data_IF_227943008925
#
_entry.id   IF_227943008925
#
_cell.length_a   1.000
_cell.length_b   1.000
_cell.length_c   1.000
_cell.angle_alpha   90.00
_cell.angle_beta   90.00
_cell.angle_gamma   90.00
#
_symmetry.space_group_name_H-M   'P 1'
#
loop_
_entity.id
_entity.type
_entity.pdbx_description
1 polymer ?
#
# COMPACT_ATOMS: atom_id res chain seq x y z
N UNK A 1 -15.44 -24.36 26.99
CA UNK A 1 -14.64 -24.16 26.08
C UNK A 1 -15.56 -22.66 25.65
N UNK A 2 -15.22 -21.49 26.32
CA UNK A 2 -15.52 -20.27 26.11
C UNK A 2 -14.69 -20.08 24.36
N UNK A 3 -15.79 -20.04 22.95
CA UNK A 3 -15.02 -19.30 22.01
C UNK A 3 -14.81 -17.86 22.12
N UNK A 4 -13.73 -17.41 22.68
CA UNK A 4 -13.26 -15.69 22.32
C UNK A 4 -13.03 -15.43 21.04
N UNK A 5 -14.49 -14.95 21.01
CA UNK A 5 -14.68 -14.54 19.29
C UNK A 5 -13.89 -13.26 19.28
N UNK A 6 -12.32 -13.77 19.05
CA UNK A 6 -11.55 -12.37 18.38
C UNK A 6 -12.51 -11.44 17.72
N UNK A 7 -12.63 -10.34 17.83
CA UNK A 7 -12.89 -9.40 16.89
C UNK A 7 -12.11 -9.13 16.17
N UNK A 8 -12.35 -9.35 14.82
CA UNK A 8 -11.62 -9.05 13.46
C UNK A 8 -11.73 -7.56 13.57
N UNK A 9 -10.77 -7.22 12.79
CA UNK A 9 -10.22 -5.61 12.75
C UNK A 9 -11.33 -5.58 10.97
N UNK A 10 -12.65 -4.15 11.49
CA UNK A 10 -13.35 -4.19 10.25
C UNK A 10 -12.89 -2.89 9.55
N UNK A 11 -13.57 -2.46 8.46
CA UNK A 11 -12.94 -1.81 7.76
C UNK A 11 -14.55 -0.62 7.80
N UNK A 12 -14.26 0.17 7.27
CA UNK A 12 -15.55 1.14 7.13
C UNK A 12 -15.36 1.28 5.13
N UNK A 13 -16.16 2.20 4.85
CA UNK A 13 -16.19 2.04 3.24
C UNK A 13 -14.47 2.50 2.60
N UNK A 14 -14.13 1.36 1.94
CA UNK A 14 -12.85 2.04 1.12
C UNK A 14 -12.75 3.07 0.11
N UNK A 15 -11.89 3.68 -0.51
CA UNK A 15 -12.15 4.66 -1.33
C UNK A 15 -10.96 4.00 -2.25
N UNK A 16 -10.82 3.78 -3.47
CA UNK A 16 -9.80 4.32 -4.77
C UNK A 16 -9.82 4.69 -5.46
N UNK A 17 -8.85 5.30 -6.13
CA UNK A 17 -8.73 6.68 -7.42
C UNK A 17 -7.50 5.82 -8.12
N UNK A 18 -7.60 5.50 -9.49
CA UNK A 18 -6.78 5.56 -10.69
C UNK A 18 -7.24 6.85 -11.22
N UNK A 19 -6.25 7.17 -11.89
CA UNK A 19 -5.98 7.61 -12.93
C UNK A 19 -4.86 7.85 -14.18
N UNK A 20 -4.69 8.24 -15.21
CA UNK A 20 -4.03 9.02 -16.08
C UNK A 20 -3.26 9.96 -15.82
N UNK A 21 -3.92 11.01 -15.11
CA UNK A 21 -3.19 12.51 -15.28
C UNK A 21 -3.36 12.95 -16.29
N UNK A 22 -1.84 13.64 -16.52
CA UNK A 22 -1.76 14.60 -18.16
C UNK A 22 -0.30 13.13 -19.16
N UNK A 23 -0.78 12.07 -18.33
CA UNK A 23 -0.29 11.16 -19.48
C UNK A 23 -0.76 10.21 -20.49
N UNK A 24 -0.26 10.02 -21.36
CA UNK A 24 -1.33 9.48 -22.79
C UNK A 24 -2.19 8.23 -22.11
N UNK A 25 -1.36 7.28 -21.48
CA UNK A 25 -1.75 6.03 -20.58
C UNK A 25 -1.74 6.22 -19.10
N UNK A 26 -2.08 5.01 -18.54
CA UNK A 26 -2.16 4.83 -17.11
C UNK A 26 -1.20 3.77 -16.92
N UNK A 27 0.05 3.97 -16.12
CA UNK A 27 0.93 2.70 -15.74
C UNK A 27 1.12 2.34 -14.35
N UNK A 28 0.14 3.11 -13.61
CA UNK A 28 -0.82 2.42 -12.49
C UNK A 28 -1.35 1.22 -12.41
N UNK A 29 -1.54 0.66 -11.72
CA UNK A 29 -2.52 -1.01 -11.39
C UNK A 29 -2.72 -0.66 -9.77
N UNK A 30 -4.17 -0.68 -9.87
CA UNK A 30 -4.74 -1.36 -8.69
C UNK A 30 -5.53 -2.32 -8.13
N UNK A 31 -5.24 -2.56 -7.26
CA UNK A 31 -6.03 -4.20 -6.66
C UNK A 31 -6.37 -4.20 -5.53
N UNK A 32 -8.11 -3.93 -5.08
CA UNK A 32 -9.38 -4.33 -5.79
C UNK A 32 -9.36 -3.08 -6.50
N UNK A 33 -10.22 -2.86 -7.94
CA UNK A 33 -10.87 -1.79 -9.14
C UNK A 33 -11.71 -1.18 -7.93
N UNK A 34 -11.63 -0.06 -8.53
CA UNK A 34 -12.64 0.78 -7.74
C UNK A 34 -13.91 0.62 -7.76
N UNK A 35 -14.31 -0.03 -8.51
CA UNK A 35 -15.58 -0.75 -8.86
C UNK A 35 -16.27 -1.59 -8.03
N UNK A 36 -15.08 -2.33 -7.50
CA UNK A 36 -15.54 -3.53 -6.72
C UNK A 36 -16.03 -3.07 -5.33
N UNK A 37 -16.72 -4.50 -4.95
CA UNK A 37 -17.38 -4.66 -3.98
C UNK A 37 -16.02 -4.69 -2.36
N UNK A 38 -16.07 -3.79 -1.77
CA UNK A 38 -15.25 -3.73 -1.04
C UNK A 38 -15.01 -4.75 0.91
N UNK A 39 -16.74 -5.02 0.55
CA UNK A 39 -17.17 -5.83 1.78
C UNK A 39 -15.93 -6.99 1.95
N UNK A 40 -15.68 -7.41 2.95
CA UNK A 40 -14.65 -8.06 3.20
C UNK A 40 -13.43 -8.35 2.49
N UNK A 41 -12.75 -7.50 1.34
CA UNK A 41 -11.85 -7.16 1.27
C UNK A 41 -11.04 -6.98 2.49
N UNK A 42 -9.84 -7.92 2.16
CA UNK A 42 -8.28 -8.18 3.18
C UNK A 42 -7.21 -7.36 2.41
N UNK A 43 -7.09 -7.32 1.10
CA UNK A 43 -5.74 -7.08 0.15
C UNK A 43 -6.44 -6.10 -0.76
N UNK A 44 -5.02 -4.77 -0.23
CA UNK A 44 -5.04 -3.67 -1.12
C UNK A 44 -3.64 -3.59 -1.70
N UNK A 45 -3.31 -3.36 -2.88
CA UNK A 45 -2.61 -3.05 -3.56
C UNK A 45 -2.33 -2.00 -4.15
N UNK A 46 -1.66 -1.36 -4.82
CA UNK A 46 -1.01 -0.10 -5.69
C UNK A 46 0.10 -0.42 -6.30
N UNK A 47 0.61 -0.11 -7.38
CA UNK A 47 1.42 -0.46 -7.64
C UNK A 47 1.66 0.34 -9.21
N UNK A 48 2.90 1.02 -9.22
CA UNK A 48 3.91 2.20 -10.17
C UNK A 48 4.25 1.59 -11.26
N UNK A 49 4.16 1.21 -12.27
CA UNK A 49 5.02 1.14 -13.57
C UNK A 49 5.84 1.69 -14.45
N UNK A 50 7.14 0.96 -14.49
CA UNK A 50 8.49 1.79 -14.90
C UNK A 50 8.58 1.13 -15.89
N UNK A 51 9.41 1.96 -17.32
CA UNK A 51 9.67 1.03 -18.35
C UNK A 51 9.28 1.62 -19.38
N UNK A 52 8.91 2.83 -19.49
CA UNK A 52 8.23 3.76 -21.46
C UNK A 52 7.30 2.48 -21.88
N UNK A 53 6.54 3.08 -22.87
CA UNK A 53 6.08 2.92 -24.09
C UNK A 53 5.53 1.29 -23.45
N UNK A 54 4.11 1.39 -22.96
CA UNK A 54 3.32 0.10 -22.35
C UNK A 54 4.04 -0.90 -21.71
N UNK A 55 5.34 -1.00 -21.13
CA UNK A 55 6.24 -1.95 -20.22
C UNK A 55 5.96 -1.54 -18.88
N UNK A 56 5.20 -0.27 -18.63
CA UNK A 56 5.14 -0.21 -17.64
C UNK A 56 3.40 -0.65 -16.71
N UNK A 57 2.44 -0.52 -17.75
CA UNK A 57 1.03 -0.67 -17.64
C UNK A 57 1.02 -2.43 -17.62
N UNK A 58 2.12 -2.89 -18.10
CA UNK A 58 1.68 -4.38 -18.55
C UNK A 58 2.28 -4.81 -17.08
N UNK A 59 3.65 -4.21 -16.69
CA UNK A 59 4.50 -4.85 -15.24
C UNK A 59 3.28 -4.43 -13.95
N UNK A 60 2.69 -3.63 -14.42
CA UNK A 60 1.64 -3.02 -12.44
C UNK A 60 0.84 -4.09 -12.94
N UNK A 61 0.14 -4.29 -13.69
CA UNK A 61 -0.97 -5.20 -14.40
C UNK A 61 -0.88 -6.40 -13.87
N UNK A 62 -0.21 -7.29 -14.50
CA UNK A 62 0.65 -8.42 -13.89
C UNK A 62 1.18 -8.68 -12.51
N UNK A 63 1.87 -7.97 -12.06
CA UNK A 63 1.89 -8.03 -10.49
C UNK A 63 0.86 -7.79 -9.74
N UNK A 64 -0.18 -6.95 -10.37
CA UNK A 64 -1.12 -7.06 -8.92
C UNK A 64 -2.14 -8.23 -9.25
N UNK A 65 -2.77 -8.47 -10.75
CA UNK A 65 -3.14 -10.14 -11.05
C UNK A 65 -2.19 -11.14 -10.19
N UNK A 66 -0.49 -11.16 -10.41
CA UNK A 66 -0.17 -11.93 -9.40
C UNK A 66 -0.08 -12.03 -8.42
N UNK A 67 0.04 -11.12 -7.63
CA UNK A 67 0.08 -10.91 -6.22
C UNK A 67 -1.84 -11.20 -5.71
N UNK A 68 -2.58 -10.58 -6.06
CA UNK A 68 -3.73 -11.11 -5.85
C UNK A 68 -4.03 -12.65 -5.99
N UNK A 69 -3.84 -13.29 -7.30
CA UNK A 69 -3.94 -14.74 -7.09
C UNK A 69 -3.46 -15.42 -6.33
N UNK A 70 -1.78 -15.38 -5.76
CA UNK A 70 -1.20 -15.77 -4.93
C UNK A 70 -2.07 -16.25 -3.73
N UNK A 71 -2.24 -14.75 -3.23
CA UNK A 71 -2.80 -14.44 -2.05
C UNK A 71 -4.53 -15.32 -2.12
N UNK A 72 -4.96 -15.78 -3.17
CA UNK A 72 -6.25 -15.87 -3.48
C UNK A 72 -6.18 -17.40 -3.11
N UNK A 73 -4.96 -18.02 -3.35
CA UNK A 73 -5.00 -19.60 -3.21
C UNK A 73 -4.35 -20.12 -2.21
N UNK A 74 -3.25 -18.98 -0.98
CA UNK A 74 -2.57 -19.70 -0.29
C UNK A 74 -2.81 -19.01 1.37
N UNK A 75 -3.54 -17.64 1.36
CA UNK A 75 -4.25 -17.16 2.33
C UNK A 75 -5.35 -17.43 3.30
N UNK A 76 -6.57 -18.10 2.69
CA UNK A 76 -7.37 -18.24 3.63
C UNK A 76 -8.17 -18.56 4.46
N UNK A 77 -6.76 -19.35 4.76
CA UNK A 77 -6.32 -19.93 5.98
C UNK A 77 -5.41 -19.07 7.28
N UNK A 78 -4.86 -17.88 6.86
CA UNK A 78 -4.19 -17.34 7.39
C UNK A 78 -4.44 -15.89 8.32
N UNK A 79 -4.40 -16.27 9.65
CA UNK A 79 -4.93 -14.91 10.51
C UNK A 79 -3.52 -13.89 10.43
N UNK A 80 -2.50 -13.81 9.97
CA UNK A 80 -1.48 -12.93 9.83
C UNK A 80 -0.23 -13.51 8.49
N UNK A 81 -0.17 -12.53 7.93
CA UNK A 81 0.78 -12.43 6.88
C UNK A 81 2.08 -12.29 7.25
N UNK A 82 3.24 -12.88 7.42
CA UNK A 82 4.56 -13.00 7.43
C UNK A 82 5.45 -12.14 6.19
N UNK A 83 6.70 -11.71 6.63
CA UNK A 83 8.16 -11.70 5.74
C UNK A 83 7.91 -12.33 4.78
N UNK A 84 8.23 -13.84 4.76
CA UNK A 84 8.64 -14.92 4.41
C UNK A 84 7.14 -15.09 3.00
N UNK A 85 5.60 -14.85 3.51
CA UNK A 85 4.91 -15.42 2.64
C UNK A 85 5.14 -14.16 1.77
N UNK A 86 5.51 -12.92 1.95
CA UNK A 86 5.43 -11.84 1.00
C UNK A 86 6.09 -12.11 0.03
N UNK A 87 8.02 -12.90 0.78
CA UNK A 87 9.04 -13.10 -0.29
C UNK A 87 8.35 -13.75 -1.58
N UNK A 88 8.05 -14.91 -0.95
CA UNK A 88 6.90 -15.65 -1.74
C UNK A 88 6.40 -15.82 -2.61
N UNK A 89 5.06 -14.70 -2.43
CA UNK A 89 4.33 -13.68 -3.66
C UNK A 89 5.51 -12.81 -4.31
N UNK A 90 6.39 -12.57 -3.82
CA UNK A 90 6.97 -11.56 -4.89
C UNK A 90 7.82 -12.80 -5.83
N UNK A 91 8.56 -13.66 -5.51
CA UNK A 91 9.23 -14.79 -6.04
C UNK A 91 8.41 -15.61 -7.40
N UNK A 92 6.94 -15.50 -7.01
CA UNK A 92 5.85 -16.10 -7.75
C UNK A 92 5.62 -15.14 -8.96
N UNK A 93 5.04 -13.46 -8.77
CA UNK A 93 4.52 -12.52 -9.29
C UNK A 93 6.21 -12.39 -10.52
N UNK A 94 7.39 -12.31 -9.92
CA UNK A 94 9.12 -12.71 -10.86
C UNK A 94 8.83 -13.62 -11.56
N UNK A 95 8.11 -14.75 -11.52
CA UNK A 95 8.16 -15.86 -12.38
C UNK A 95 7.06 -15.49 -13.64
N UNK A 96 5.84 -14.71 -12.93
CA UNK A 96 5.30 -14.65 -13.43
C UNK A 96 5.51 -13.36 -14.90
N UNK A 97 6.47 -12.43 -14.53
CA UNK A 97 6.74 -11.68 -15.27
C UNK A 97 7.95 -12.50 -16.40
N UNK A 98 8.75 -13.31 -16.19
CA UNK A 98 9.46 -13.89 -16.77
C UNK A 98 8.77 -15.12 -17.91
N UNK A 99 7.90 -15.77 -17.44
CA UNK A 99 7.13 -16.47 -18.50
C UNK A 99 6.48 -15.12 -19.40
N UNK A 100 5.96 -14.04 -18.97
CA UNK A 100 5.55 -12.96 -19.80
C UNK A 100 6.57 -12.57 -20.75
N UNK A 101 7.67 -12.15 -20.70
CA UNK A 101 9.00 -11.83 -21.51
C UNK A 101 9.02 -12.75 -22.04
N UNK A 102 9.16 -14.19 -21.44
CA UNK A 102 9.68 -15.55 -22.81
C UNK A 102 8.90 -15.35 -24.32
N UNK A 103 7.58 -15.02 -23.74
CA UNK A 103 6.41 -15.31 -24.98
C UNK A 103 6.55 -13.62 -25.72
N UNK A 104 6.60 -12.50 -24.75
CA UNK A 104 6.95 -11.16 -25.46
C UNK A 104 8.45 -10.50 -25.04
N UNK A 105 8.99 -10.69 -25.95
CA UNK A 105 10.54 -10.42 -25.38
C UNK A 105 10.69 -8.73 -25.62
N UNK A 106 9.34 -7.72 -26.40
CA UNK A 106 9.71 -6.84 -26.14
C UNK A 106 9.37 -6.27 -24.90
N UNK A 107 9.07 -6.57 -23.83
CA UNK A 107 8.47 -6.56 -22.66
C UNK A 107 9.66 -6.52 -21.79
N UNK A 108 10.66 -7.05 -22.37
CA UNK A 108 12.11 -7.18 -21.82
C UNK A 108 12.70 -5.76 -20.68
N UNK A 109 12.80 -5.90 -19.80
CA UNK A 109 12.89 -4.38 -18.85
C UNK A 109 12.05 -3.58 -18.36
N UNK A 110 10.64 -4.09 -18.73
CA UNK A 110 9.34 -3.85 -17.94
C UNK A 110 9.67 -4.15 -16.12
N UNK A 111 8.86 -3.21 -15.20
CA UNK A 111 9.18 -2.83 -13.87
C UNK A 111 7.99 -2.60 -13.14
N UNK A 112 8.26 -2.71 -12.25
CA UNK A 112 6.89 -1.74 -11.36
C UNK A 112 7.57 -1.72 -9.72
N UNK A 113 6.86 -0.96 -8.88
CA UNK A 113 6.60 -0.71 -7.87
C UNK A 113 5.72 -1.75 -6.95
N UNK A 114 5.61 -1.76 -5.98
CA UNK A 114 4.47 -2.17 -5.11
C UNK A 114 4.52 -1.17 -3.32
N UNK A 115 2.65 -1.13 -3.23
CA UNK A 115 2.38 -0.97 -2.05
C UNK A 115 1.40 -2.45 -1.74
N UNK A 116 1.31 -2.62 -0.58
CA UNK A 116 0.56 -3.77 -0.29
C UNK A 116 0.06 -3.57 0.93
N UNK A 117 -1.44 -4.12 1.33
CA UNK A 117 -1.86 -3.71 2.65
C UNK A 117 -2.50 -4.81 2.79
N UNK A 118 -2.18 -5.98 3.73
CA UNK A 118 -3.14 -7.10 4.03
C UNK A 118 -3.64 -6.42 5.72
N UNK A 119 -5.14 -7.09 5.65
CA UNK A 119 -5.70 -6.43 6.58
C UNK A 119 -5.82 -7.95 7.66
N UNK A 120 -5.35 -8.18 8.42
CA UNK A 120 -5.22 -9.18 9.38
C UNK A 120 -6.41 -9.58 10.65
N UNK A 121 -7.05 -10.43 11.19
CA UNK A 121 -7.45 -10.04 12.19
C UNK A 121 -7.57 -9.33 13.39
N UNK A 122 -5.83 -9.15 14.30
CA UNK A 122 -5.48 -8.05 15.10
C UNK A 122 -4.22 -7.17 14.87
N UNK A 123 -4.35 -7.67 13.25
CA UNK A 123 -2.91 -6.77 13.04
C UNK A 123 -3.22 -6.34 11.04
N UNK A 124 -1.99 -5.43 10.81
CA UNK A 124 -2.22 -5.39 9.63
C UNK A 124 -0.83 -5.71 8.80
N UNK A 125 -0.87 -6.34 8.13
CA UNK A 125 0.81 -6.42 7.81
C UNK A 125 0.94 -5.52 6.14
N UNK A 126 1.70 -4.35 5.77
CA UNK A 126 2.02 -3.95 5.22
C UNK A 126 3.53 -3.96 4.37
N UNK A 127 3.47 -4.24 3.04
CA UNK A 127 4.57 -4.76 2.38
C UNK A 127 4.85 -3.41 1.05
N UNK A 128 6.35 -2.90 0.84
CA UNK A 128 6.80 -2.19 -0.45
C UNK A 128 7.89 -2.56 -0.84
N UNK A 129 8.31 -2.14 -2.17
CA UNK A 129 9.06 -2.22 -2.99
C UNK A 129 8.99 -0.66 -3.86
N UNK A 130 10.12 0.06 -3.88
CA UNK A 130 10.03 1.50 -4.88
C UNK A 130 9.65 2.24 -3.92
N UNK A 131 9.52 3.52 -4.45
CA UNK A 131 9.13 4.84 -3.97
C UNK A 131 7.11 5.21 -3.67
N UNK A 132 6.46 4.43 -4.26
CA UNK A 132 5.32 4.31 -3.75
C UNK A 132 4.71 4.10 -2.68
N UNK A 133 4.01 4.59 -1.67
CA UNK A 133 4.03 4.91 -0.11
C UNK A 133 2.66 4.54 0.13
N UNK A 134 2.75 3.89 1.28
CA UNK A 134 1.71 3.53 2.30
C UNK A 134 2.26 4.61 3.60
N UNK A 135 0.83 4.97 4.27
CA UNK A 135 0.84 5.63 5.38
C UNK A 135 -0.36 5.18 6.44
N UNK A 136 -0.11 5.18 7.86
CA UNK A 136 -1.02 4.69 9.11
C UNK A 136 -1.03 6.63 9.42
N UNK A 137 -2.52 6.68 9.54
CA UNK A 137 -2.79 8.38 9.80
C UNK A 137 -3.72 7.59 10.82
N UNK A 138 -3.28 8.50 12.07
CA UNK A 138 -4.58 8.69 13.25
C UNK A 138 -5.16 10.57 14.04
N UNK A 139 -5.61 10.56 13.56
CA UNK A 139 -6.54 11.89 14.58
C UNK A 139 -5.58 13.20 13.33
N UNK A 140 -5.27 13.13 12.15
CA UNK A 140 -5.13 13.77 10.88
C UNK A 140 -3.42 13.86 11.21
N UNK A 141 -2.72 12.78 11.94
CA UNK A 141 -0.88 12.36 12.05
C UNK A 141 -0.66 11.20 11.56
N UNK A 142 0.47 11.27 10.79
CA UNK A 142 1.30 10.20 10.31
C UNK A 142 2.05 9.69 11.22
N UNK A 143 1.28 8.99 11.80
CA UNK A 143 1.93 7.33 12.93
C UNK A 143 3.17 6.37 12.56
N UNK A 144 2.80 6.27 10.99
CA UNK A 144 3.63 5.53 10.03
C UNK A 144 3.72 5.87 8.73
N UNK A 145 5.02 5.85 8.20
CA UNK A 145 5.30 6.02 7.01
C UNK A 145 6.05 4.86 6.49
N UNK A 146 6.12 4.33 5.12
CA UNK A 146 7.02 3.52 3.91
C UNK A 146 8.23 4.20 3.85
N UNK A 147 9.61 3.64 3.89
CA UNK A 147 10.44 4.91 3.09
C UNK A 147 11.27 4.35 2.07
N UNK A 148 10.84 5.46 1.06
CA UNK A 148 11.22 5.07 -0.14
C UNK A 148 12.81 4.50 -0.54
N UNK A 149 12.54 3.55 -1.85
CA UNK A 149 13.62 3.02 -2.23
C UNK A 149 14.53 3.48 -3.28
N UNK A 150 14.41 4.86 -2.91
CA UNK A 150 15.32 5.60 -4.17
C UNK A 150 16.36 6.12 -3.81
N UNK A 151 17.19 6.56 -4.93
CA UNK A 151 18.48 6.94 -4.72
C UNK A 151 19.48 7.89 -4.08
N UNK A 152 18.52 9.13 -3.80
CA UNK A 152 18.31 10.29 -2.64
C UNK A 152 18.05 9.68 -1.58
N UNK A 153 17.57 9.02 -1.06
CA UNK A 153 17.11 8.37 -0.26
C UNK A 153 18.07 7.62 0.78
N UNK A 154 18.84 7.21 -0.30
CA UNK A 154 20.07 6.35 -0.10
C UNK A 154 21.26 7.08 0.27
N UNK A 155 21.32 8.19 -0.75
CA UNK A 155 22.43 9.65 -0.06
C UNK A 155 22.02 10.34 0.77
N UNK A 156 21.10 10.62 1.38
CA UNK A 156 20.59 11.02 2.88
C UNK A 156 21.03 10.27 3.75
N UNK A 157 20.48 8.82 3.61
CA UNK A 157 20.88 8.06 4.63
C UNK A 157 22.52 7.83 4.77
N UNK A 158 22.94 7.96 4.09
CA UNK A 158 24.88 7.63 3.94
C UNK A 158 25.28 8.94 3.99
N UNK A 159 24.31 10.53 4.54
CA UNK A 159 25.58 11.65 4.88
C UNK A 159 25.78 12.00 3.86
N UNK A 160 25.68 11.53 2.32
CA UNK A 160 26.05 12.17 1.00
C UNK A 160 25.32 13.01 0.17
N UNK A 161 24.21 13.28 0.91
CA UNK A 161 23.05 14.69 0.85
C UNK A 161 22.29 15.11 1.79
N UNK A 162 22.30 16.32 1.71
CA UNK A 162 21.29 16.46 3.20
C UNK A 162 19.59 16.54 2.89
N UNK A 163 18.66 16.05 3.35
CA UNK A 163 16.96 16.46 2.86
C UNK A 163 16.67 17.42 2.26
N UNK A 164 17.78 18.76 2.71
CA UNK A 164 17.46 19.45 1.42
C UNK A 164 17.73 19.49 -0.07
N UNK A 165 19.06 18.90 -0.18
CA UNK A 165 19.64 18.69 -1.49
C UNK A 165 18.34 17.75 -2.46
N UNK A 166 18.19 16.84 -1.01
CA UNK A 166 17.45 15.58 -2.18
C UNK A 166 16.22 15.58 -2.73
N UNK A 167 15.30 16.65 -2.24
CA UNK A 167 14.42 17.94 -2.93
C UNK A 167 14.68 18.01 -4.28
N UNK A 168 15.36 18.83 -4.22
CA UNK A 168 16.18 19.49 -5.38
C UNK A 168 16.77 18.81 -6.55
N UNK A 169 17.02 17.17 -5.85
CA UNK A 169 18.25 16.78 -6.89
C UNK A 169 17.35 15.73 -8.38
N UNK A 170 18.34 16.41 -9.21
CA UNK A 170 18.10 15.41 -10.77
C UNK A 170 17.67 14.22 -10.62
N UNK A 171 18.39 13.24 -9.61
CA UNK A 171 18.18 12.05 -9.36
C UNK A 171 17.08 11.67 -8.36
N UNK A 172 16.15 12.65 -7.97
CA UNK A 172 14.84 12.37 -7.31
C UNK A 172 13.91 11.04 -7.24
N UNK A 173 14.16 10.39 -8.76
CA UNK A 173 12.63 10.09 -9.43
C UNK A 173 13.50 8.47 -9.58
N UNK A 174 15.03 8.82 -8.74
CA UNK A 174 15.67 6.93 -9.08
C UNK A 174 15.80 6.21 -8.49
N UNK A 175 14.54 4.86 -8.83
CA UNK A 175 14.43 3.96 -7.69
C UNK A 175 15.36 2.92 -8.00
N UNK A 176 15.66 2.68 -6.53
CA UNK A 176 16.79 1.07 -6.44
C UNK A 176 16.02 -0.14 -6.38
N UNK A 177 15.37 -0.13 -6.16
CA UNK A 177 13.86 -1.47 -6.08
C UNK A 177 13.31 -1.41 -6.79
N UNK A 178 12.82 -2.45 -7.57
CA UNK A 178 11.29 -2.93 -8.56
C UNK A 178 11.18 -4.05 -8.48
N UNK A 179 9.97 -4.66 -8.95
CA UNK A 179 9.61 -5.87 -9.17
C UNK A 179 10.14 -5.54 -10.56
N UNK A 180 11.18 -6.74 -11.26
CA UNK A 180 11.81 -7.00 -12.90
C UNK A 180 11.74 -8.53 -13.30
N UNK A 181 11.38 -9.41 -12.14
CA UNK A 181 12.29 -10.77 -12.73
C UNK A 181 12.75 -11.64 -11.78
N UNK A 182 13.25 -12.51 -12.07
CA UNK A 182 13.92 -13.41 -10.86
C UNK A 182 15.36 -13.06 -11.50
N UNK A 183 15.88 -12.58 -12.82
CA UNK A 183 17.31 -12.10 -12.73
C UNK A 183 17.64 -11.14 -11.56
N UNK A 184 16.89 -10.58 -11.38
CA UNK A 184 17.27 -9.40 -10.35
C UNK A 184 16.05 -9.06 -9.31
N UNK A 185 15.89 -10.05 -8.21
CA UNK A 185 14.95 -10.32 -7.50
C UNK A 185 15.11 -9.59 -6.40
N UNK A 186 13.87 -8.78 -6.21
CA UNK A 186 13.61 -8.04 -5.41
C UNK A 186 12.78 -8.96 -4.22
N UNK A 187 13.60 -7.79 -3.09
CA UNK A 187 12.90 -7.95 -1.58
C UNK A 187 12.04 -6.55 -1.23
N UNK A 188 10.97 -7.25 -0.71
CA UNK A 188 10.14 -6.21 -0.12
C UNK A 188 10.47 -5.64 1.23
N UNK A 189 10.49 -4.49 1.74
CA UNK A 189 10.47 -4.25 2.82
C UNK A 189 9.45 -4.19 3.84
N UNK A 190 8.87 -4.96 4.96
CA UNK A 190 7.37 -5.61 5.43
C UNK A 190 7.58 -4.72 7.10
N UNK A 191 6.33 -4.57 7.33
CA UNK A 191 6.04 -4.14 8.72
C UNK A 191 4.55 -4.42 8.82
N UNK A 192 4.75 -4.99 10.35
CA UNK A 192 3.59 -5.01 11.13
C UNK A 192 2.93 -4.24 11.79
N UNK A 193 1.71 -4.11 11.54
CA UNK A 193 0.89 -2.38 12.05
C UNK A 193 0.50 -3.39 13.47
N UNK A 194 0.80 -3.34 14.62
CA UNK A 194 -0.19 -3.67 16.04
C UNK A 194 -0.78 -3.21 16.62
N UNK A 195 -0.80 -2.09 17.00
CA UNK A 195 -1.41 -0.75 17.65
C UNK A 195 -2.23 0.14 16.70
N UNK A 196 -3.30 -0.57 16.25
CA UNK A 196 -4.70 -0.31 14.80
C UNK A 196 -5.87 0.39 16.45
N UNK A 197 -6.26 1.53 15.88
CA UNK A 197 -7.42 2.25 16.46
C UNK A 197 -8.42 2.06 15.35
N UNK A 198 -9.75 2.56 15.73
CA UNK A 198 -11.15 2.78 15.20
C UNK A 198 -10.62 4.06 14.75
N UNK A 199 -11.24 4.64 13.56
CA UNK A 199 -10.62 6.09 12.77
C UNK A 199 -9.38 6.24 12.60
N UNK A 200 -8.45 5.40 12.43
CA UNK A 200 -7.59 5.16 11.65
C UNK A 200 -7.51 4.73 10.14
N UNK A 201 -6.69 5.52 9.36
CA UNK A 201 -6.62 5.30 8.44
C UNK A 201 -5.48 5.05 7.52
N UNK A 202 -5.39 3.92 6.54
CA UNK A 202 -4.14 3.53 5.39
C UNK A 202 -4.33 4.65 4.40
N UNK A 203 -3.26 4.64 3.52
CA UNK A 203 -2.94 5.34 2.81
C UNK A 203 -2.04 4.89 2.33
N UNK A 204 -2.47 4.48 0.92
CA UNK A 204 -1.57 3.74 -0.71
C UNK A 204 -1.68 4.48 -1.49
N UNK A 205 -0.89 4.98 -2.02
CA UNK A 205 -0.47 5.56 -3.13
C UNK A 205 0.73 5.64 -3.70
N UNK A 206 0.55 5.60 -5.09
CA UNK A 206 2.02 5.84 -6.06
C UNK A 206 2.47 7.73 -6.56
N UNK A 207 3.52 7.90 -6.57
CA UNK A 207 4.92 8.82 -6.44
C UNK A 207 3.96 10.26 -7.11
N UNK A 208 2.89 9.77 -7.88
CA UNK A 208 2.18 10.78 -8.61
C UNK A 208 1.15 11.69 -7.79
N UNK A 209 0.72 11.24 -6.79
CA UNK A 209 -0.02 12.07 -5.89
C UNK A 209 1.24 12.60 -4.71
N UNK A 210 2.08 12.29 -4.47
CA UNK A 210 3.15 12.77 -3.85
C UNK A 210 3.84 14.30 -4.73
N UNK A 211 3.34 14.49 -5.82
CA UNK A 211 4.41 15.08 -6.68
C UNK A 211 3.39 16.71 -5.99
N UNK A 212 2.36 16.79 -5.32
CA UNK A 212 1.75 17.83 -4.99
C UNK A 212 0.81 18.10 -3.46
N UNK A 213 1.28 16.84 -3.04
CA UNK A 213 0.53 16.81 -1.39
C UNK A 213 2.21 16.06 -0.66
N UNK A 214 2.86 16.83 -0.26
CA UNK A 214 4.02 16.45 0.92
C UNK A 214 3.23 16.00 2.23
N UNK A 215 3.83 15.46 3.01
CA UNK A 215 3.36 14.70 4.92
C UNK A 215 2.42 15.82 5.44
N UNK A 216 2.85 17.19 5.31
CA UNK A 216 1.96 18.66 6.02
C UNK A 216 0.97 18.51 5.04
N UNK A 217 1.00 18.50 3.66
CA UNK A 217 -0.70 18.52 3.36
C UNK A 217 -1.05 17.84 3.59
N UNK A 218 -0.62 16.65 3.31
CA UNK A 218 -1.50 15.29 3.60
C UNK A 218 -2.03 14.89 4.87
N UNK A 219 -1.57 15.13 5.91
CA UNK A 219 -1.78 15.72 7.54
C UNK A 219 -3.09 16.48 7.28
N UNK A 220 -2.96 18.11 6.53
CA UNK A 220 -3.46 19.28 6.60
C UNK A 220 -5.33 18.01 5.96
N UNK A 221 -4.91 17.79 4.93
CA UNK A 221 -6.61 17.07 4.09
C UNK A 221 -7.03 16.06 5.22
N UNK A 222 -5.98 15.33 5.76
CA UNK A 222 -6.97 13.94 6.82
C UNK A 222 -7.50 14.73 8.25
N UNK A 223 -6.91 15.77 8.97
CA UNK A 223 -7.27 16.53 9.71
C UNK A 223 -8.59 17.28 9.38
N UNK A 224 -8.58 17.72 8.26
CA UNK A 224 -10.11 18.65 7.69
C UNK A 224 -11.09 17.43 7.24
N UNK A 225 -10.66 16.31 6.80
CA UNK A 225 -11.50 15.16 6.19
C UNK A 225 -12.49 15.03 7.82
N UNK A 226 -11.34 14.49 8.61
CA UNK A 226 -12.03 13.69 9.96
C UNK A 226 -11.89 12.35 9.82
N UNK A 227 -13.29 11.99 9.61
CA UNK A 227 -14.13 10.47 10.29
C UNK A 227 -14.38 10.22 8.32
N UNK A 228 -14.64 11.66 7.40
CA UNK A 228 -15.66 11.23 6.25
C UNK A 228 -14.38 11.24 4.69
N UNK A 229 -14.20 10.20 4.51
CA UNK A 229 -13.53 9.39 3.74
C UNK A 229 -13.68 9.83 2.59
N UNK A 230 -15.00 10.08 1.71
CA UNK A 230 -14.93 10.59 0.78
C UNK A 230 -15.00 12.09 0.53
N UNK A 231 -14.68 12.76 1.68
CA UNK A 231 -14.60 13.87 1.74
C UNK A 231 -12.45 14.76 1.34
N UNK A 232 -11.96 13.72 2.30
CA UNK A 232 -10.55 13.36 2.13
C UNK A 232 -10.21 12.95 0.75
N UNK A 233 -11.04 11.59 -0.04
CA UNK A 233 -10.60 10.87 -1.27
C UNK A 233 -11.03 12.75 -1.99
N UNK A 234 -11.88 13.80 -2.40
CA UNK A 234 -12.50 14.53 -3.05
C UNK A 234 -11.31 15.43 -3.07
N UNK A 235 -10.95 15.90 -1.97
CA UNK A 235 -9.68 16.75 -1.32
C UNK A 235 -8.59 16.22 -2.46
N UNK A 236 -8.23 15.17 -2.17
CA UNK A 236 -6.79 14.24 -2.74
C UNK A 236 -7.27 14.71 -3.95
N UNK A 237 -7.93 13.95 -4.72
CA UNK A 237 -8.59 13.88 -5.94
C UNK A 237 -8.07 15.02 -7.09
N UNK A 238 -9.23 16.10 -6.26
CA UNK A 238 -8.76 17.66 -7.00
C UNK A 238 -7.62 18.00 -7.15
N UNK A 239 -6.83 18.02 -6.35
CA UNK A 239 -5.30 18.75 -5.87
C UNK A 239 -4.51 17.65 -7.59
N UNK A 240 -4.81 16.18 -7.17
CA UNK A 240 -4.05 15.76 -8.21
C UNK A 240 -4.52 16.03 -9.91
N UNK A 241 -5.61 15.70 -10.22
CA UNK A 241 -6.20 16.35 -11.41
C UNK A 241 -5.83 17.92 -11.57
N UNK A 242 -5.87 18.46 -11.02
CA UNK A 242 -5.53 20.19 -11.40
C UNK A 242 -3.66 20.42 -11.51
N UNK A 243 -3.11 19.32 -10.75
CA UNK A 243 -1.35 19.88 -10.55
C UNK A 243 -1.23 17.87 -10.85
N UNK A 244 -0.91 17.34 -11.22
CA UNK A 244 0.05 16.11 -11.07
C UNK A 244 -0.36 15.51 -12.71
N UNK A 245 1.32 15.48 -13.28
CA UNK A 245 2.32 15.39 -14.26
C UNK A 245 2.24 14.27 -14.64
N UNK A 246 1.81 12.99 -13.67
CA UNK A 246 1.66 11.80 -13.33
C UNK A 246 0.43 11.23 -13.41
N UNK A 247 0.70 9.99 -13.73
CA UNK A 247 -0.56 8.89 -13.29
C UNK A 247 -0.41 8.82 -11.71
N UNK A 248 -1.48 8.96 -11.18
CA UNK A 248 -2.35 8.69 -9.84
C UNK A 248 -2.71 7.72 -9.31
N UNK A 249 -2.78 7.21 -8.53
CA UNK A 249 -3.41 5.98 -7.80
C UNK A 249 -3.22 6.12 -6.46
N UNK A 250 -4.23 5.95 -5.75
CA UNK A 250 -4.40 5.65 -4.01
C UNK A 250 -5.60 5.00 -3.89
N UNK A 251 -5.30 4.36 -2.34
CA UNK A 251 -6.67 4.36 -1.32
C UNK A 251 -6.49 4.58 -0.25
N UNK A 252 -7.71 5.28 0.45
CA UNK A 252 -7.99 5.50 1.56
C UNK A 252 -9.16 4.88 2.56
N UNK A 253 -8.31 3.48 2.56
CA UNK A 253 -9.01 2.23 3.86
C UNK A 253 -9.15 2.89 5.36
N UNK A 254 -10.16 3.29 5.57
CA UNK A 254 -10.81 3.69 7.19
C UNK A 254 -10.87 2.56 7.61
N UNK A 255 -10.27 1.98 9.28
CA UNK A 255 -10.58 1.68 9.86
C UNK A 255 -11.75 1.80 10.71
N UNK A 256 -13.04 1.09 10.98
CA UNK A 256 -14.10 1.00 11.37
C UNK A 256 -14.12 0.60 13.36
N UNK A 257 -13.45 -0.96 13.45
CA UNK A 257 -13.62 -0.93 14.50
C UNK A 257 -11.99 -2.07 14.41
N UNK A 258 -11.28 -1.86 15.73
CA UNK A 258 -10.10 -3.00 16.09
C UNK A 258 -10.85 -4.38 17.21
N UNK A 259 -9.90 -5.21 17.67
CA UNK A 259 -10.17 -6.14 18.36
C UNK A 259 -9.71 -5.18 19.37
N UNK A 260 -10.44 -5.02 20.60
CA UNK A 260 -10.12 -4.69 21.55
C UNK A 260 -9.57 -5.79 23.00
N UNK A 261 -8.52 -6.16 22.32
CA UNK A 261 -7.78 -7.20 23.93
C UNK A 261 -8.12 -6.60 25.15
N UNK A 262 -7.97 -5.11 25.44
CA UNK A 262 -8.20 -5.02 26.85
C UNK A 262 -9.71 -4.82 27.50
N UNK A 263 -10.89 -4.60 26.53
CA UNK A 263 -12.46 -4.93 26.74
C UNK A 263 -12.21 -6.43 26.75
N UNK A 264 -12.19 -7.71 26.30
CA UNK A 264 -12.31 -8.36 26.67
C UNK A 264 -11.56 -9.50 27.73
N UNK A 265 -10.60 -8.86 28.23
CA UNK A 265 -9.63 -9.54 29.50
C UNK A 265 -10.68 -9.00 30.12
N UNK A 266 -11.15 -7.85 30.42
CA UNK A 266 -12.29 -7.08 31.48
C UNK A 266 -13.22 -7.39 31.41
N UNK A 267 -14.18 -8.51 30.63
CA UNK A 267 -15.32 -8.95 30.41
C UNK A 267 -14.88 -10.57 30.92
N UNK A 268 -14.19 -11.04 30.50
CA UNK A 268 -12.74 -12.53 30.82
C UNK A 268 -13.09 -12.50 32.68
N UNK A 269 -12.34 -11.23 33.05
CA UNK A 269 -12.15 -11.23 34.35
C UNK A 269 -13.42 -10.80 35.00
N UNK A 270 -14.55 -9.82 34.62
CA UNK A 270 -15.81 -9.95 35.41
C UNK A 270 -16.43 -11.02 35.34
N UNK A 271 -16.38 -11.55 34.28
CA UNK A 271 -17.08 -13.33 34.21
C UNK A 271 -17.04 -13.97 35.49
N UNK A 272 -15.43 -14.28 35.81
CA UNK A 272 -15.21 -14.97 36.45
C UNK A 272 -14.97 -14.72 38.03
N UNK A 273 -15.43 -12.99 38.30
CA UNK A 273 -15.37 -12.76 39.69
C UNK A 273 -16.81 -12.70 40.03
N UNK A 274 -17.90 -12.74 39.03
CA UNK A 274 -19.36 -12.98 38.86
C UNK A 274 -19.85 -14.79 39.54
N UNK A 275 -18.68 -15.25 39.19
CA UNK A 275 -19.03 -16.97 39.96
C UNK A 275 -18.59 -17.39 40.95
N UNK A 276 -18.02 -16.48 41.67
CA UNK A 276 -17.11 -16.48 43.32
C UNK A 276 -18.42 -15.74 44.19
#
# INVERSE_FOLDING_TARGET
MIKINAMNITLAQPYAVTDKGRRSNNEDSIFPLPESDFQNQRLFIVCDGVGGAEKGEIASNLACESISSYFKAFSSNRETIDKSFIQKTIEYTETGFEDYIRIHPEAKGMATTLTLAYIGKSQITIAHIGDSRIYHIRNGQIIHKTEDHSLVNFLVKTGQLTPQEALTSSKKNVILRAIQGSHNPAEAEVTVLRNIMPDDYLFLCTDGVLEKIDDEKLMEIFKKGGSNSCAIKEMITDICAENSRDNYSFYIIPIQKTADIAEEAQKVFSFFYSLI
#
